data_IF_590652445622
#
_entry.id   IF_590652445622
#
_cell.length_a   1.000
_cell.length_b   1.000
_cell.length_c   1.000
_cell.angle_alpha   90.00
_cell.angle_beta   90.00
_cell.angle_gamma   90.00
#
_symmetry.space_group_name_H-M   'P 1'
#
loop_
_entity.id
_entity.type
_entity.pdbx_description
1 polymer ?
#
# COMPACT_ATOMS: atom_id res chain seq x y z
N UNK A 1 -66.22 39.16 -49.26
CA UNK A 1 -66.35 41.03 -48.85
C UNK A 1 -66.20 41.13 -47.24
N UNK A 2 -65.62 41.78 -46.18
CA UNK A 2 -65.51 42.34 -45.49
C UNK A 2 -64.99 40.66 -44.28
N UNK A 3 -64.28 41.27 -43.34
CA UNK A 3 -63.56 42.47 -42.50
C UNK A 3 -64.91 42.55 -41.46
N UNK A 4 -64.62 42.85 -40.04
CA UNK A 4 -63.43 42.61 -38.96
C UNK A 4 -63.95 41.64 -37.78
N UNK A 5 -63.70 41.35 -36.28
CA UNK A 5 -62.80 42.29 -35.57
C UNK A 5 -62.31 41.04 -34.55
N UNK A 6 -61.11 40.87 -34.08
CA UNK A 6 -60.06 41.31 -33.53
C UNK A 6 -60.15 41.51 -32.14
N UNK A 7 -59.14 41.07 -31.23
CA UNK A 7 -58.56 41.26 -29.82
C UNK A 7 -57.61 40.12 -29.29
N UNK A 8 -56.17 40.21 -29.85
CA UNK A 8 -55.44 40.97 -29.44
C UNK A 8 -54.97 40.78 -27.88
N UNK A 9 -54.02 40.27 -27.30
CA UNK A 9 -53.39 40.18 -26.18
C UNK A 9 -51.73 39.87 -26.32
N UNK A 10 -50.33 40.38 -26.24
CA UNK A 10 -49.38 39.69 -26.13
C UNK A 10 -49.11 39.58 -24.23
N UNK A 11 -47.98 38.43 -23.83
CA UNK A 11 -46.98 38.58 -24.39
C UNK A 11 -46.46 36.91 -23.29
N UNK A 12 -45.21 36.48 -23.79
CA UNK A 12 -45.18 34.95 -23.32
C UNK A 12 -43.79 34.95 -22.02
N UNK A 13 -43.22 33.73 -21.91
CA UNK A 13 -42.16 33.09 -20.79
C UNK A 13 -42.74 32.61 -19.87
N UNK A 14 -42.75 31.56 -19.30
CA UNK A 14 -42.12 31.03 -17.73
C UNK A 14 -41.77 29.35 -17.77
N UNK A 15 -40.87 29.19 -18.42
CA UNK A 15 -39.56 28.41 -18.10
C UNK A 15 -39.64 27.66 -16.73
N UNK A 16 -39.57 27.19 -15.98
CA UNK A 16 -39.72 26.21 -14.70
C UNK A 16 -37.63 26.13 -14.72
N UNK A 17 -36.99 27.06 -14.43
CA UNK A 17 -35.35 26.73 -14.59
C UNK A 17 -35.16 26.22 -12.87
N UNK A 18 -35.15 24.84 -12.63
CA UNK A 18 -34.63 24.02 -11.83
C UNK A 18 -33.36 24.11 -11.33
N UNK A 19 -32.81 25.15 -10.67
CA UNK A 19 -31.40 25.26 -10.06
C UNK A 19 -31.03 24.36 -9.46
N UNK A 20 -30.45 24.09 -9.48
CA UNK A 20 -29.07 22.77 -8.41
C UNK A 20 -27.63 23.21 -8.84
N UNK A 21 -27.29 24.00 -8.03
CA UNK A 21 -25.92 23.69 -8.12
C UNK A 21 -24.95 23.27 -6.89
N UNK A 22 -24.35 22.12 -7.67
CA UNK A 22 -23.06 21.31 -7.21
C UNK A 22 -22.43 21.00 -7.78
N UNK A 23 -21.13 21.96 -7.17
CA UNK A 23 -19.56 21.76 -7.08
C UNK A 23 -19.35 20.95 -8.15
N UNK A 24 -17.58 21.41 -8.89
CA UNK A 24 -16.77 20.61 -9.59
C UNK A 24 -16.56 19.24 -9.26
N UNK A 25 -16.54 18.49 -10.40
CA UNK A 25 -15.59 17.37 -9.99
C UNK A 25 -14.69 17.28 -11.24
N UNK A 26 -13.37 17.70 -10.95
CA UNK A 26 -12.09 17.86 -11.75
C UNK A 26 -11.88 16.18 -11.88
N UNK A 27 -12.16 15.79 -13.15
CA UNK A 27 -11.46 14.00 -13.36
C UNK A 27 -10.07 14.08 -13.97
N UNK A 28 -9.29 14.13 -13.01
CA UNK A 28 -7.95 13.52 -13.31
C UNK A 28 -7.78 12.36 -12.03
N UNK A 29 -7.89 11.38 -13.31
CA UNK A 29 -6.84 9.79 -12.43
C UNK A 29 -6.51 8.90 -13.78
N UNK A 30 -5.45 9.32 -14.23
CA UNK A 30 -4.37 8.26 -15.12
C UNK A 30 -4.41 6.90 -14.74
N UNK A 31 -5.13 5.79 -14.70
CA UNK A 31 -4.83 4.16 -14.21
C UNK A 31 -4.03 3.97 -15.82
N UNK A 32 -2.36 3.73 -15.74
CA UNK A 32 -1.57 2.62 -16.11
C UNK A 32 -2.40 1.50 -16.54
N UNK A 33 -2.12 0.91 -17.62
CA UNK A 33 -2.32 -0.17 -17.87
C UNK A 33 -0.92 -1.06 -18.04
N UNK A 34 -0.76 -1.22 -16.60
CA UNK A 34 0.83 -2.24 -16.05
C UNK A 34 0.42 -3.50 -16.03
N UNK A 35 -0.77 -4.13 -16.63
CA UNK A 35 -0.92 -5.60 -16.75
C UNK A 35 -0.51 -6.77 -17.54
N UNK A 36 0.25 -7.66 -16.95
CA UNK A 36 0.63 -8.21 -17.86
C UNK A 36 2.09 -9.37 -17.38
N UNK A 37 2.34 -10.26 -16.81
CA UNK A 37 3.05 -11.35 -16.60
C UNK A 37 2.34 -12.37 -16.69
N UNK A 38 2.64 -13.16 -17.80
CA UNK A 38 1.72 -14.41 -18.09
C UNK A 38 2.26 -15.41 -17.21
N UNK A 39 2.35 -16.04 -15.82
CA UNK A 39 2.36 -17.51 -15.18
C UNK A 39 1.56 -18.33 -14.87
N UNK A 40 1.46 -18.88 -15.08
CA UNK A 40 0.67 -19.79 -14.55
C UNK A 40 0.90 -20.64 -13.62
N UNK A 41 0.27 -20.67 -12.56
CA UNK A 41 0.57 -21.31 -11.32
C UNK A 41 -0.77 -21.30 -10.61
N UNK A 42 -1.68 -22.14 -11.04
CA UNK A 42 -2.74 -22.44 -10.05
C UNK A 42 -2.59 -23.29 -8.37
N UNK A 43 -1.38 -23.42 -7.70
CA UNK A 43 -1.53 -22.91 -7.01
C UNK A 43 -2.75 -22.68 -5.76
N UNK A 44 -3.49 -23.23 -5.01
CA UNK A 44 -4.36 -22.49 -3.92
C UNK A 44 -3.26 -21.55 -3.16
N UNK A 45 -3.99 -20.28 -2.21
CA UNK A 45 -3.03 -19.34 -1.39
C UNK A 45 -3.12 -21.21 -0.62
N UNK A 46 -1.75 -21.14 0.31
CA UNK A 46 -1.42 -21.99 1.25
C UNK A 46 -1.98 -21.93 2.17
N UNK A 47 -2.94 -23.15 2.56
CA UNK A 47 -3.46 -23.01 3.34
C UNK A 47 -2.94 -23.07 5.11
N UNK A 48 -3.41 -22.18 5.78
CA UNK A 48 -2.44 -22.37 6.73
C UNK A 48 -3.35 -23.00 8.22
N UNK A 49 -3.21 -23.83 8.42
CA UNK A 49 -3.69 -24.88 9.51
C UNK A 49 -3.07 -24.46 11.41
N UNK A 50 -2.10 -23.81 11.46
CA UNK A 50 -1.73 -23.88 12.71
C UNK A 50 -1.34 -22.45 13.25
N UNK A 51 -0.71 -21.42 13.96
CA UNK A 51 -0.51 -20.34 14.21
C UNK A 51 -0.61 -19.06 13.62
N UNK A 52 -1.60 -18.92 12.92
CA UNK A 52 -2.35 -18.35 11.92
C UNK A 52 -2.96 -16.63 12.41
N UNK A 53 -3.02 -16.39 13.68
CA UNK A 53 -3.76 -15.69 14.34
C UNK A 53 -2.28 -14.46 14.96
N UNK A 54 -1.50 -13.93 13.57
CA UNK A 54 -0.41 -12.59 13.40
C UNK A 54 -1.16 -11.27 13.02
N UNK A 55 -2.72 -11.39 12.71
CA UNK A 55 -2.96 -10.43 12.24
C UNK A 55 -3.24 -9.17 13.92
N UNK A 56 -2.55 -8.31 13.78
CA UNK A 56 -2.81 -7.21 14.93
C UNK A 56 -2.16 -6.26 14.61
N UNK A 57 -1.68 -4.82 15.41
CA UNK A 57 -0.70 -3.95 15.36
C UNK A 57 0.22 -4.62 16.16
N UNK A 58 1.58 -4.26 15.78
CA UNK A 58 2.87 -4.64 16.36
C UNK A 58 3.29 -3.33 16.72
N UNK A 59 4.37 -3.65 18.00
CA UNK A 59 5.67 -2.39 18.27
C UNK A 59 6.75 -2.66 17.56
N UNK A 60 7.17 -1.55 16.63
CA UNK A 60 8.42 -1.87 15.32
C UNK A 60 9.73 -1.22 16.14
N UNK A 61 10.56 -2.30 16.26
CA UNK A 61 12.11 -1.92 16.62
C UNK A 61 12.95 -2.67 15.99
N UNK A 62 14.08 -1.55 15.28
CA UNK A 62 14.64 -1.50 14.80
C UNK A 62 16.45 -1.58 15.81
N UNK A 63 16.75 -2.61 15.39
CA UNK A 63 18.30 -2.82 16.10
C UNK A 63 19.11 -1.77 16.06
N UNK A 64 19.42 -0.93 14.91
CA UNK A 64 20.42 -0.45 15.02
C UNK A 64 19.08 1.21 14.11
N UNK A 65 18.80 2.50 14.95
CA UNK A 65 18.20 3.61 14.64
C UNK A 65 18.97 4.90 14.24
N UNK A 66 20.52 4.50 13.86
CA UNK A 66 20.97 5.20 13.46
C UNK A 66 20.46 5.97 11.47
N UNK A 67 20.95 7.35 11.78
CA UNK A 67 20.34 7.89 10.19
C UNK A 67 20.95 7.21 8.83
N UNK A 68 20.03 7.21 8.02
CA UNK A 68 20.41 6.07 6.86
C UNK A 68 21.83 6.78 6.37
N UNK A 69 21.74 8.11 6.39
CA UNK A 69 23.31 9.07 5.83
C UNK A 69 22.55 9.51 4.38
N UNK A 70 23.57 10.42 4.09
CA UNK A 70 23.23 11.78 3.12
C UNK A 70 22.20 11.14 2.26
N UNK A 71 22.95 10.16 1.06
CA UNK A 71 21.89 9.59 0.17
C UNK A 71 20.39 9.25 -0.23
N UNK A 72 20.53 9.17 1.25
CA UNK A 72 19.04 8.40 2.05
C UNK A 72 18.45 10.01 2.24
N UNK A 73 18.39 10.65 2.77
CA UNK A 73 18.13 11.97 3.43
C UNK A 73 17.81 13.21 2.05
N UNK A 74 18.72 13.01 1.55
CA UNK A 74 18.62 14.20 0.32
C UNK A 74 17.12 13.95 -0.51
N UNK A 75 17.39 12.57 -0.45
CA UNK A 75 16.13 11.63 -1.09
C UNK A 75 14.36 11.88 -0.68
N UNK A 76 15.07 12.25 0.76
CA UNK A 76 13.54 11.92 1.97
C UNK A 76 13.33 10.40 2.27
N UNK A 77 14.10 9.23 1.70
CA UNK A 77 14.24 8.18 1.96
C UNK A 77 14.85 7.67 3.77
N UNK A 78 14.06 7.28 5.30
CA UNK A 78 14.58 7.11 6.37
C UNK A 78 14.07 5.15 6.87
N UNK A 79 14.21 5.07 7.86
CA UNK A 79 13.35 4.19 8.36
C UNK A 79 12.05 4.05 8.82
N UNK A 80 11.18 3.12 8.08
CA UNK A 80 9.51 3.62 8.76
C UNK A 80 9.42 3.90 10.20
N UNK A 81 8.49 4.40 10.21
CA UNK A 81 7.90 5.00 11.50
C UNK A 81 6.79 4.50 12.03
N UNK A 82 6.24 4.59 13.29
CA UNK A 82 5.07 4.23 13.97
C UNK A 82 4.94 1.91 13.84
N UNK A 83 4.03 1.68 14.19
CA UNK A 83 4.02 0.49 14.34
C UNK A 83 3.87 -0.49 12.69
N UNK A 84 4.32 -1.14 12.98
CA UNK A 84 3.94 -2.87 11.51
C UNK A 84 2.61 -3.01 12.51
N UNK A 85 1.74 -2.94 11.24
CA UNK A 85 0.28 -3.44 11.57
C UNK A 85 0.13 -5.01 10.15
N UNK A 86 -0.08 -5.81 10.74
CA UNK A 86 -0.55 -6.83 9.91
C UNK A 86 -2.06 -7.11 9.91
N UNK A 87 -2.76 -7.33 8.39
CA UNK A 87 -3.93 -7.24 8.27
C UNK A 87 -3.97 -9.09 7.64
N UNK A 88 -5.01 -10.02 8.23
CA UNK A 88 -5.05 -11.15 7.43
C UNK A 88 -5.92 -11.69 6.15
N UNK A 89 -6.20 -12.39 5.48
CA UNK A 89 -7.42 -12.65 4.66
C UNK A 89 -6.83 -14.24 4.26
N UNK A 90 -7.23 -14.87 4.53
CA UNK A 90 -7.15 -16.84 4.77
C UNK A 90 -5.40 -17.00 5.27
N UNK A 91 -4.66 -17.00 3.91
CA UNK A 91 -3.31 -16.80 4.38
C UNK A 91 -2.21 -15.89 3.82
N UNK A 92 -3.52 -14.82 2.98
CA UNK A 92 -2.57 -13.37 2.24
C UNK A 92 -2.43 -12.35 3.89
N UNK A 93 -1.34 -12.00 3.50
CA UNK A 93 -1.19 -10.78 4.51
C UNK A 93 -0.63 -9.82 4.07
N UNK A 94 -1.64 -8.33 4.39
CA UNK A 94 -0.87 -7.59 4.56
C UNK A 94 -0.39 -6.58 5.45
N UNK A 95 0.57 -6.21 4.86
CA UNK A 95 1.38 -5.29 5.80
C UNK A 95 1.53 -3.78 6.07
N UNK A 96 1.16 -3.09 7.06
CA UNK A 96 1.33 -1.55 6.77
C UNK A 96 2.64 -1.20 7.82
N UNK A 97 3.34 -0.22 7.29
CA UNK A 97 4.50 0.55 8.29
C UNK A 97 4.61 1.91 7.51
N UNK A 98 4.37 2.79 8.17
CA UNK A 98 4.24 4.37 7.99
C UNK A 98 3.34 4.44 6.73
N UNK A 99 3.86 4.98 5.58
CA UNK A 99 3.09 5.12 4.65
C UNK A 99 3.31 3.66 3.54
N UNK A 100 4.21 2.85 3.46
CA UNK A 100 4.30 1.84 2.77
C UNK A 100 3.43 0.56 3.03
N UNK A 101 2.71 -0.02 2.56
CA UNK A 101 1.52 -1.43 2.10
C UNK A 101 2.34 -2.02 1.40
N UNK A 102 2.51 -3.39 2.37
CA UNK A 102 3.14 -4.54 0.93
C UNK A 102 2.52 -5.73 1.48
N UNK A 103 2.33 -6.59 1.01
CA UNK A 103 1.47 -8.05 0.89
C UNK A 103 2.66 -9.56 0.99
N UNK A 104 2.44 -10.76 1.17
CA UNK A 104 3.05 -11.51 1.62
C UNK A 104 1.98 -12.82 1.58
N UNK A 105 2.20 -13.66 1.92
CA UNK A 105 1.98 -15.33 2.04
C UNK A 105 2.14 -15.44 3.62
N UNK A 106 1.60 -16.23 4.54
CA UNK A 106 1.98 -17.09 5.44
C UNK A 106 1.16 -18.25 6.20
N UNK A 107 2.10 -19.13 5.90
CA UNK A 107 1.52 -20.69 6.72
C UNK A 107 1.81 -21.26 7.81
N UNK A 108 1.80 -20.30 8.80
CA UNK A 108 1.38 -20.65 9.72
C UNK A 108 3.28 -21.46 10.64
N UNK A 109 2.90 -22.96 11.27
CA UNK A 109 3.81 -23.82 11.75
C UNK A 109 4.06 -24.93 10.76
N UNK A 110 5.30 -25.33 10.48
CA UNK A 110 6.34 -24.59 11.29
C UNK A 110 7.55 -23.73 10.06
N UNK A 111 6.76 -23.34 9.22
CA UNK A 111 7.44 -22.30 7.93
C UNK A 111 7.68 -21.08 8.88
N UNK A 112 6.68 -20.73 9.17
CA UNK A 112 6.70 -19.03 9.96
C UNK A 112 7.27 -17.25 9.16
N UNK A 113 7.72 -17.90 7.82
CA UNK A 113 8.25 -17.07 7.24
C UNK A 113 7.10 -16.00 6.61
N UNK A 114 7.34 -14.49 6.94
CA UNK A 114 6.75 -13.37 6.34
C UNK A 114 8.20 -12.58 5.32
N UNK A 115 7.88 -13.10 3.66
CA UNK A 115 8.66 -12.31 2.76
C UNK A 115 7.92 -11.90 2.08
N UNK A 116 8.02 -10.16 2.46
CA UNK A 116 7.32 -9.18 1.46
C UNK A 116 8.33 -7.99 0.42
N UNK A 117 8.02 -8.22 -0.60
CA UNK A 117 8.64 -7.40 -1.09
C UNK A 117 7.73 -6.36 -2.58
N UNK A 118 8.11 -5.68 -2.86
CA UNK A 118 7.19 -4.51 -3.96
C UNK A 118 8.92 -3.77 -4.41
N UNK A 119 8.28 -3.03 -5.87
CA UNK A 119 9.37 -2.18 -6.23
C UNK A 119 8.52 -1.29 -7.12
N UNK A 120 9.09 0.12 -7.11
CA UNK A 120 7.92 1.05 -7.44
C UNK A 120 8.80 1.99 -8.46
N UNK A 121 8.66 2.63 -9.40
CA UNK A 121 9.46 3.82 -10.05
C UNK A 121 8.80 4.91 -9.73
N UNK A 122 9.61 5.82 -9.56
CA UNK A 122 8.95 7.70 -8.21
C UNK A 122 9.58 8.61 -9.75
N UNK A 123 8.70 8.90 -10.48
CA UNK A 123 9.14 9.31 -12.03
C UNK A 123 9.52 10.65 -11.64
N UNK A 124 8.97 11.08 -10.33
CA UNK A 124 9.49 12.71 -10.17
C UNK A 124 10.78 12.70 -9.16
N UNK A 125 11.19 11.46 -9.20
CA UNK A 125 12.92 11.75 -8.16
C UNK A 125 13.68 10.60 -9.45
N UNK A 126 13.52 10.66 -10.15
CA UNK A 126 13.78 9.37 -11.44
C UNK A 126 14.66 8.38 -10.67
N UNK A 127 13.87 7.78 -9.56
CA UNK A 127 14.70 6.56 -8.97
C UNK A 127 13.79 5.29 -9.37
N UNK A 128 14.23 4.06 -8.85
CA UNK A 128 13.38 3.18 -8.55
C UNK A 128 14.05 2.56 -7.26
N UNK A 129 12.54 2.71 -6.41
CA UNK A 129 12.63 2.10 -5.02
C UNK A 129 12.13 0.79 -5.01
N UNK A 130 12.90 0.00 -4.29
CA UNK A 130 12.62 -1.82 -3.70
C UNK A 130 12.51 -1.61 -2.71
N UNK A 131 11.70 -2.52 -1.84
CA UNK A 131 11.64 -2.29 -0.62
C UNK A 131 11.18 -3.64 -0.15
N UNK A 132 12.26 -4.38 0.42
CA UNK A 132 12.25 -6.50 0.77
C UNK A 132 12.15 -6.07 2.59
N UNK A 133 11.21 -7.36 3.22
CA UNK A 133 11.11 -7.43 4.50
C UNK A 133 11.69 -9.27 4.28
N UNK A 134 12.62 -9.64 4.57
CA UNK A 134 12.39 -11.04 4.93
C UNK A 134 12.54 -11.39 6.81
N UNK A 135 11.22 -12.27 7.17
CA UNK A 135 11.07 -12.05 8.40
C UNK A 135 10.69 -13.48 8.38
N UNK A 136 10.55 -13.96 10.13
CA UNK A 136 10.40 -14.92 10.40
C UNK A 136 9.38 -14.74 11.88
N UNK A 137 7.85 -15.13 12.00
CA UNK A 137 7.18 -15.15 13.40
C UNK A 137 7.99 -16.04 14.43
N UNK A 138 8.27 -15.47 15.92
CA UNK A 138 9.03 -16.63 16.94
C UNK A 138 8.18 -17.74 17.07
N UNK A 139 8.75 -18.85 17.10
CA UNK A 139 7.74 -20.08 17.85
C UNK A 139 7.76 -19.66 19.89
N UNK A 140 6.53 -20.34 19.86
CA UNK A 140 5.40 -20.89 18.92
C UNK A 140 4.40 -19.79 18.40
N UNK A 141 3.96 -20.05 17.07
CA UNK A 141 3.30 -19.14 16.61
C UNK A 141 1.74 -18.91 17.54
N UNK A 142 1.29 -17.54 17.35
CA UNK A 142 0.43 -17.31 17.67
C UNK A 142 -1.10 -17.90 17.16
N UNK A 143 -1.78 -18.64 17.84
CA UNK A 143 -3.23 -19.11 18.19
C UNK A 143 -4.45 -17.99 18.18
N UNK A 144 -4.01 -17.46 19.42
CA UNK A 144 -5.00 -16.59 19.47
C UNK A 144 -4.57 -14.97 18.91
N UNK A 145 -5.47 -14.11 18.89
CA UNK A 145 -5.31 -12.57 18.67
C UNK A 145 -4.52 -12.43 19.84
N UNK A 146 -5.34 -12.83 21.12
CA UNK A 146 -4.49 -12.40 22.49
C UNK A 146 -3.19 -12.47 22.75
N UNK A 147 -2.51 -14.01 21.82
CA UNK A 147 -1.49 -14.35 22.27
C UNK A 147 -0.10 -13.45 22.04
N UNK A 148 0.57 -13.12 22.98
CA UNK A 148 2.35 -12.94 22.63
C UNK A 148 2.34 -12.86 21.40
N UNK A 149 3.21 -12.26 20.54
CA UNK A 149 3.13 -12.38 18.82
C UNK A 149 4.92 -12.12 19.07
N UNK A 150 6.29 -12.23 18.70
CA UNK A 150 7.47 -11.10 18.22
C UNK A 150 7.82 -11.92 16.48
N UNK A 151 8.10 -10.82 15.63
CA UNK A 151 8.51 -11.45 14.78
C UNK A 151 10.06 -10.40 13.93
N UNK A 152 10.79 -11.46 14.30
CA UNK A 152 12.15 -10.88 13.90
C UNK A 152 12.70 -11.00 12.00
N UNK A 153 13.69 -9.75 12.05
CA UNK A 153 13.67 -9.95 10.20
C UNK A 153 14.61 -8.93 10.14
N UNK A 154 15.36 -8.74 8.77
CA UNK A 154 15.54 -7.61 7.67
C UNK A 154 15.03 -6.68 6.85
N UNK A 155 15.07 -5.65 7.13
CA UNK A 155 14.45 -4.41 6.43
C UNK A 155 15.21 -4.21 5.35
N UNK A 156 15.34 -4.01 4.19
CA UNK A 156 16.08 -3.82 3.02
C UNK A 156 15.32 -2.64 2.08
N UNK A 157 16.05 -1.30 2.47
CA UNK A 157 15.46 -0.51 0.63
C UNK A 157 16.51 -0.17 0.38
N UNK A 158 16.27 -0.57 -1.04
CA UNK A 158 17.45 -0.52 -2.12
C UNK A 158 16.77 0.30 -3.10
N UNK A 159 17.09 1.90 -3.65
CA UNK A 159 17.14 3.23 -4.36
C UNK A 159 18.05 3.44 -5.16
N UNK A 160 17.42 2.44 -6.78
CA UNK A 160 18.77 3.07 -8.07
C UNK A 160 18.33 4.14 -8.69
N UNK A 161 19.41 4.75 -9.26
CA UNK A 161 18.81 6.15 -9.92
C UNK A 161 18.42 5.21 -11.42
N UNK A 162 17.16 5.94 -12.04
CA UNK A 162 16.57 5.19 -13.34
C UNK A 162 17.40 5.21 -14.66
N UNK A 163 18.78 6.02 -14.91
CA UNK A 163 19.46 6.16 -15.76
C UNK A 163 20.71 5.40 -15.86
N UNK A 164 21.25 5.02 -14.86
CA UNK A 164 22.51 4.18 -14.47
C UNK A 164 22.10 2.88 -13.84
N UNK A 165 20.97 2.60 -12.95
CA UNK A 165 21.08 1.60 -11.84
C UNK A 165 21.75 1.77 -10.71
N UNK A 166 22.34 2.96 -10.74
CA UNK A 166 23.25 3.19 -9.32
C UNK A 166 22.95 3.33 -8.45
N UNK A 167 23.22 2.74 -7.04
CA UNK A 167 22.96 2.77 -5.86
C UNK A 167 23.05 4.61 -5.59
N UNK A 168 21.54 4.89 -5.24
CA UNK A 168 21.68 6.35 -4.70
C UNK A 168 21.55 5.99 -3.07
N UNK A 169 20.73 5.18 -2.66
CA UNK A 169 20.18 5.07 -0.93
C UNK A 169 20.28 3.33 -0.74
N UNK A 170 20.76 2.92 0.18
CA UNK A 170 20.34 1.65 0.56
C UNK A 170 20.37 1.82 1.96
N UNK A 171 19.02 1.15 2.38
CA UNK A 171 18.88 0.87 3.99
C UNK A 171 18.72 -0.55 4.58
N UNK A 172 19.74 -1.05 5.37
CA UNK A 172 19.76 -2.35 5.53
C UNK A 172 19.45 -2.85 7.22
N UNK A 173 18.27 -2.95 8.12
CA UNK A 173 18.51 -2.95 9.12
C UNK A 173 17.81 -4.15 9.86
N UNK A 174 18.31 -4.83 10.75
CA UNK A 174 17.37 -5.98 11.32
C UNK A 174 16.39 -5.37 12.44
N UNK A 175 15.51 -5.75 12.54
CA UNK A 175 14.69 -5.49 13.41
C UNK A 175 13.99 -6.74 14.57
N UNK A 176 12.71 -5.95 15.55
CA UNK A 176 12.18 -7.13 15.69
C UNK A 176 10.96 -6.26 16.06
N UNK A 177 9.68 -7.15 15.71
CA UNK A 177 8.13 -6.30 16.01
C UNK A 177 7.56 -7.06 17.06
N UNK A 178 6.84 -6.17 18.36
CA UNK A 178 6.48 -6.91 19.05
C UNK A 178 4.56 -7.14 19.00
N UNK A 179 4.03 -7.49 19.45
CA UNK A 179 2.62 -7.97 20.13
C UNK A 179 2.11 -8.48 21.74
#
# INVERSE_FOLDING_TARGET
>A
MHIESSRSARSPKAATFLRIPVLLAVGMMTMGSGMGNPGCGSSSPPDCEEGCAIEGTYTLQFADSSPPGEGCEALGFGLPQGPLVLTLSDSYVTAKFGDETLSAYYEGEPARRLYFSTAQYLTEKKVRRTVRIDSTVAAPSPRSATDRSVIEGTYDLEILASEDNSVKCHIKRNFTATR
#
